data_IF_072297707522
#
_entry.id   IF_072297707522
#
_cell.length_a   1.000
_cell.length_b   1.000
_cell.length_c   1.000
_cell.angle_alpha   90.00
_cell.angle_beta   90.00
_cell.angle_gamma   90.00
#
_symmetry.space_group_name_H-M   'P 1'
#
loop_
_entity.id
_entity.type
_entity.pdbx_description
1 polymer ?
#
# COMPACT_ATOMS: atom_id res chain seq x y z
N UNK A 1 -8.82 17.29 -10.78
CA UNK A 1 -8.03 16.52 -10.73
C UNK A 1 -8.35 16.05 -8.47
N UNK A 2 -8.61 14.98 -8.61
CA UNK A 2 -8.55 14.73 -7.38
C UNK A 2 -7.88 14.87 -6.11
N UNK A 3 -8.27 15.05 -4.93
CA UNK A 3 -7.08 15.91 -4.06
C UNK A 3 -6.82 14.81 -3.29
N UNK A 4 -6.95 13.01 -3.94
CA UNK A 4 -6.55 11.64 -3.47
C UNK A 4 -5.02 11.27 -3.56
N UNK A 5 -4.17 11.86 -4.56
CA UNK A 5 -3.03 11.65 -4.44
C UNK A 5 -2.21 12.25 -3.27
N UNK A 6 -2.15 11.27 -2.07
CA UNK A 6 -1.95 11.80 -0.82
C UNK A 6 -0.36 11.28 -0.78
N UNK A 7 0.44 12.12 -0.83
CA UNK A 7 1.75 11.08 -0.71
C UNK A 7 2.34 10.42 -0.03
N UNK A 8 1.75 9.96 1.20
CA UNK A 8 1.83 8.82 1.93
C UNK A 8 1.38 7.76 1.32
N UNK A 9 0.34 7.45 0.83
CA UNK A 9 -0.46 6.78 0.35
C UNK A 9 0.71 6.24 -1.08
N UNK A 10 1.23 6.50 -1.82
CA UNK A 10 2.10 6.38 -2.64
C UNK A 10 3.15 5.99 -1.98
N UNK A 11 3.89 6.38 -1.40
CA UNK A 11 4.90 6.32 -0.44
C UNK A 11 4.60 4.62 -0.18
N UNK A 12 3.87 4.42 0.66
CA UNK A 12 3.49 2.49 1.52
C UNK A 12 3.32 2.26 0.43
N UNK A 13 2.52 2.41 -0.84
CA UNK A 13 2.32 1.22 -1.71
C UNK A 13 3.64 0.86 -2.46
N UNK A 14 4.58 2.10 -2.49
CA UNK A 14 5.81 1.65 -3.17
C UNK A 14 6.78 0.57 -2.37
N UNK A 15 6.86 1.10 -0.54
CA UNK A 15 7.24 0.49 0.25
C UNK A 15 6.69 -0.81 0.53
N UNK A 16 5.07 -1.50 -0.07
CA UNK A 16 5.07 -2.80 0.12
C UNK A 16 5.52 -3.37 -0.89
N UNK A 17 5.46 -3.03 -2.25
CA UNK A 17 6.00 -3.74 -3.80
C UNK A 17 6.95 -3.36 -3.57
N UNK A 18 7.97 -2.97 -3.16
CA UNK A 18 9.70 -3.13 -2.88
C UNK A 18 10.23 -3.94 -1.68
N UNK A 19 9.10 -4.48 -0.84
CA UNK A 19 9.28 -5.48 0.07
C UNK A 19 8.79 -6.84 -0.21
N UNK A 20 7.77 -6.59 -1.68
CA UNK A 20 7.07 -7.63 -2.06
C UNK A 20 8.22 -8.81 -3.12
N UNK A 21 9.29 -7.75 -3.82
CA UNK A 21 10.17 -7.79 -4.93
C UNK A 21 11.17 -8.72 -3.98
N UNK A 22 11.80 -7.40 -3.24
CA UNK A 22 13.25 -8.42 -2.07
C UNK A 22 12.57 -9.73 -1.85
N UNK A 23 11.19 -10.48 -1.67
CA UNK A 23 10.68 -11.79 -0.94
C UNK A 23 10.69 -12.26 -2.06
N UNK A 24 10.62 -12.03 -3.19
CA UNK A 24 10.49 -12.87 -4.63
C UNK A 24 8.78 -13.41 -5.23
N UNK A 25 7.79 -12.29 -4.45
CA UNK A 25 6.51 -12.96 -4.39
C UNK A 25 5.77 -12.09 -5.82
N UNK A 26 5.04 -12.61 -6.10
CA UNK A 26 4.33 -12.40 -7.20
C UNK A 26 3.48 -11.69 -6.45
N UNK A 27 2.58 -10.89 -7.40
CA UNK A 27 0.88 -9.46 -7.42
C UNK A 27 -0.01 -11.01 -7.05
N UNK A 28 -0.21 -11.72 -7.91
CA UNK A 28 -0.96 -12.79 -7.51
C UNK A 28 -1.35 -13.22 -6.53
N UNK A 29 -0.10 -13.92 -5.65
CA UNK A 29 0.32 -14.40 -4.67
C UNK A 29 -0.21 -13.55 -3.14
N UNK A 30 -0.05 -12.15 -3.67
CA UNK A 30 -0.58 -11.68 -2.66
C UNK A 30 -2.30 -11.11 -2.58
N UNK A 31 -2.52 -11.21 -4.06
CA UNK A 31 -4.08 -11.27 -4.10
C UNK A 31 -4.75 -12.35 -3.22
N UNK A 32 -4.31 -13.64 -3.46
CA UNK A 32 -4.64 -14.58 -3.03
C UNK A 32 -4.57 -14.87 -1.19
N UNK A 33 -3.29 -14.52 -1.24
CA UNK A 33 -3.21 -14.39 0.66
C UNK A 33 -3.75 -13.16 1.29
N UNK A 34 -4.23 -12.27 0.56
CA UNK A 34 -4.75 -10.89 1.68
C UNK A 34 -6.53 -11.43 1.37
N UNK A 35 -7.08 -12.20 0.68
CA UNK A 35 -8.69 -12.50 0.22
C UNK A 35 -9.01 -11.49 -0.81
N UNK A 36 -8.44 -11.09 -1.75
CA UNK A 36 -8.60 -10.05 -3.06
C UNK A 36 -9.15 -10.31 -4.26
N UNK A 37 -9.65 -9.57 -4.59
CA UNK A 37 -9.85 -9.52 -6.55
C UNK A 37 -8.49 -10.10 -7.14
N UNK A 38 -8.62 -10.81 -8.04
CA UNK A 38 -6.81 -10.91 -8.95
C UNK A 38 -6.90 -9.70 -9.57
N UNK A 39 -5.47 -9.29 -9.63
CA UNK A 39 -4.79 -8.08 -10.31
C UNK A 39 -5.26 -6.38 -9.41
N UNK A 40 -5.69 -7.07 -7.87
CA UNK A 40 -5.88 -5.80 -7.57
C UNK A 40 -4.39 -5.07 -6.71
N UNK A 41 -3.58 -5.77 -6.61
CA UNK A 41 -2.61 -5.58 -6.26
C UNK A 41 -1.72 -5.17 -7.48
N UNK A 42 -1.80 -5.44 -8.24
CA UNK A 42 -1.46 -5.04 -9.78
C UNK A 42 -2.45 -3.40 -9.85
N UNK A 43 -3.03 -3.55 -9.64
CA UNK A 43 -3.53 -1.96 -10.16
C UNK A 43 -3.46 -0.64 -8.45
N UNK A 44 -3.02 -1.01 -7.41
CA UNK A 44 -2.49 -0.51 -6.32
C UNK A 44 -1.00 -0.03 -6.87
N UNK A 45 -0.14 -1.16 -6.77
CA UNK A 45 1.04 -0.71 -7.65
C UNK A 45 1.42 0.16 -8.83
N UNK A 46 0.33 0.22 -9.45
CA UNK A 46 0.43 1.07 -10.62
C UNK A 46 -0.47 2.57 -10.82
N UNK A 47 -0.97 2.52 -9.33
CA UNK A 47 -1.53 3.77 -9.11
C UNK A 47 -3.07 3.60 -9.88
N UNK A 48 -3.69 2.66 -10.77
CA UNK A 48 -4.67 2.43 -11.36
C UNK A 48 -6.41 2.28 -10.01
N UNK A 49 -5.65 2.18 -8.68
CA UNK A 49 -6.82 1.82 -7.67
C UNK A 49 -5.83 2.71 -6.40
N UNK A 50 -7.07 2.96 -5.58
CA UNK A 50 -6.22 3.09 -3.94
C UNK A 50 -6.74 1.87 -3.08
N UNK A 51 -6.02 1.23 -2.37
CA UNK A 51 -6.35 0.70 -1.42
C UNK A 51 -6.72 0.87 -0.06
N UNK A 52 -7.86 0.45 0.44
CA UNK A 52 -8.59 0.97 2.07
C UNK A 52 -7.55 0.65 2.42
N UNK A 53 -7.59 1.34 4.10
CA UNK A 53 -7.13 1.32 4.79
C UNK A 53 -6.65 -0.10 5.58
N UNK A 54 -7.84 -1.01 5.86
CA UNK A 54 -7.94 -2.61 5.89
C UNK A 54 -7.01 -3.30 5.08
N UNK A 55 -7.28 -2.91 3.45
CA UNK A 55 -6.36 -3.53 2.61
C UNK A 55 -4.71 -3.32 2.95
N UNK A 56 -4.63 -2.39 3.40
CA UNK A 56 -3.10 -2.03 3.80
C UNK A 56 -2.53 -2.79 5.24
N UNK A 57 -3.42 -2.48 5.88
CA UNK A 57 -3.22 -3.53 7.11
C UNK A 57 -2.70 -4.91 6.72
N UNK A 58 -3.86 -5.69 5.99
CA UNK A 58 -3.35 -7.17 5.48
C UNK A 58 -2.49 -7.26 4.32
N UNK A 59 -2.30 -6.31 3.78
CA UNK A 59 -0.66 -6.62 2.90
C UNK A 59 0.53 -6.74 3.82
N UNK A 60 0.28 -5.53 4.68
CA UNK A 60 1.38 -5.29 5.97
C UNK A 60 1.64 -6.64 6.40
N UNK A 61 0.99 -7.35 6.43
CA UNK A 61 0.82 -8.69 7.55
C UNK A 61 0.85 -9.95 6.77
N UNK A 62 0.61 -10.04 5.46
CA UNK A 62 1.20 -10.67 4.35
C UNK A 62 2.76 -10.68 3.98
N UNK A 63 3.30 -9.46 4.25
CA UNK A 63 4.60 -9.43 4.03
C UNK A 63 5.38 -9.26 5.19
N UNK A 64 4.91 -9.88 6.22
CA UNK A 64 5.93 -9.51 7.64
C UNK A 64 6.26 -8.11 7.76
N UNK A 65 5.92 -7.10 7.82
CA UNK A 65 5.78 -6.06 7.62
C UNK A 65 4.65 -5.40 8.81
N UNK A 66 5.47 -4.22 9.66
CA UNK A 66 4.44 -3.81 10.85
C UNK A 66 4.93 -2.03 9.73
N UNK A 67 3.12 -1.59 10.22
CA UNK A 67 2.87 -0.02 9.81
C UNK A 67 3.37 1.26 11.05
N UNK A 68 4.30 1.75 10.43
CA UNK A 68 4.65 2.80 11.43
C UNK A 68 4.32 4.45 11.12
N UNK A 69 3.71 4.96 12.25
CA UNK A 69 3.07 6.04 12.35
C UNK A 69 4.28 7.21 12.44
N UNK A 70 4.36 8.28 11.83
CA UNK A 70 5.65 9.60 11.40
C UNK A 70 4.83 10.66 11.34
N UNK A 71 5.26 12.14 11.68
CA UNK A 71 4.96 13.03 11.85
C UNK A 71 5.70 13.64 10.57
N UNK A 72 4.21 14.21 9.80
CA UNK A 72 5.14 14.82 8.50
C UNK A 72 5.24 16.54 9.12
N UNK A 73 6.80 16.42 8.92
CA UNK A 73 6.80 17.91 9.15
C UNK A 73 6.73 19.28 8.48
N UNK A 74 6.60 18.68 7.23
CA UNK A 74 5.80 20.06 6.31
C UNK A 74 4.23 20.12 5.97
N UNK A 75 3.61 19.21 7.09
CA UNK A 75 2.08 19.50 6.97
C UNK A 75 1.68 20.52 8.02
N UNK A 76 1.06 21.64 7.05
CA UNK A 76 0.77 22.73 8.28
C UNK A 76 -0.74 22.68 8.64
N UNK A 77 -0.70 21.78 9.46
CA UNK A 77 -2.25 21.44 10.07
C UNK A 77 -2.67 22.42 11.46
N UNK A 78 -3.63 23.00 11.24
CA UNK A 78 -4.36 23.76 12.42
C UNK A 78 -6.00 23.04 12.93
N UNK A 79 -6.15 22.70 14.17
CA UNK A 79 -7.55 22.51 14.22
C UNK A 79 -8.44 23.81 14.90
#
# INVERSE_FOLDING_TARGET
>A
MSNFDSSYTKHLIEQFRQRRIRLGVAQASIDDRIGVAAGLVAKWETGNRKPTSFNMHCWAEALGCSLKLEENPNANIRY
#
